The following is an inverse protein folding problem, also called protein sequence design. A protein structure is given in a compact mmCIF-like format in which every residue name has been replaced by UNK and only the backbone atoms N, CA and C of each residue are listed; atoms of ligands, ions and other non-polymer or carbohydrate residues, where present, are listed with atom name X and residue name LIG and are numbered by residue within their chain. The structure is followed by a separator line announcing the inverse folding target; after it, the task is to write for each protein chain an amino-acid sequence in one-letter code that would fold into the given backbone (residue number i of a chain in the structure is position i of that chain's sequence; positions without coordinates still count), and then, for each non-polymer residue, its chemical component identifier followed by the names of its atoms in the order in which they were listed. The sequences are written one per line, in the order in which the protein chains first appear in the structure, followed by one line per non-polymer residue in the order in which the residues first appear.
data_IF_150500327055
#
_entry.id   IF_150500327055
#
_cell.length_a   1.000
_cell.length_b   1.000
_cell.length_c   1.000
_cell.angle_alpha   90.00
_cell.angle_beta   90.00
_cell.angle_gamma   90.00
#
_symmetry.space_group_name_H-M   'P 1'
#
loop_
_entity.id
_entity.type
_entity.pdbx_description
1 polymer ?
#
# COMPACT_ATOMS: atom_id res chain seq x y z
N UNK A 1 -25.16 3.33 -14.70
CA UNK A 1 -25.00 4.47 -14.07
C UNK A 1 -24.39 5.98 -14.70
N UNK A 2 -25.03 7.00 -13.31
CA UNK A 2 -25.01 8.27 -13.92
C UNK A 2 -23.39 9.17 -14.00
N UNK A 3 -23.45 10.10 -14.50
CA UNK A 3 -22.11 10.65 -15.04
C UNK A 3 -21.32 11.31 -13.46
N UNK A 4 -22.09 11.46 -12.32
CA UNK A 4 -21.43 11.76 -10.81
C UNK A 4 -20.91 10.83 -10.76
N UNK A 5 -21.93 9.53 -10.24
CA UNK A 5 -21.10 8.39 -9.64
C UNK A 5 -19.86 8.16 -10.37
N UNK A 6 -20.18 7.68 -11.51
CA UNK A 6 -19.41 7.63 -12.33
C UNK A 6 -17.40 8.49 -11.84
N UNK A 7 -17.61 10.10 -11.96
CA UNK A 7 -17.03 10.62 -11.66
C UNK A 7 -16.37 10.23 -10.09
N UNK A 8 -17.09 10.68 -8.96
CA UNK A 8 -16.52 9.53 -7.98
C UNK A 8 -15.98 8.59 -7.80
N UNK A 9 -16.52 7.60 -8.81
CA UNK A 9 -15.20 6.31 -8.63
C UNK A 9 -14.14 6.34 -9.18
N UNK A 10 -13.80 7.12 -10.24
CA UNK A 10 -12.72 7.20 -10.67
C UNK A 10 -11.98 8.77 -9.53
N UNK A 11 -12.40 9.89 -8.96
CA UNK A 11 -11.63 10.35 -7.82
C UNK A 11 -11.29 9.49 -6.40
N UNK A 12 -11.83 8.33 -6.52
CA UNK A 12 -11.57 7.42 -5.35
C UNK A 12 -10.05 6.71 -5.72
N UNK A 13 -10.46 6.46 -7.12
CA UNK A 13 -9.05 5.54 -7.72
C UNK A 13 -8.33 6.31 -8.12
N UNK A 14 -8.32 7.45 -8.03
CA UNK A 14 -7.39 8.25 -8.47
C UNK A 14 -6.78 8.63 -7.11
N UNK A 15 -7.41 8.22 -6.45
CA UNK A 15 -6.70 8.66 -4.95
C UNK A 15 -6.05 7.44 -4.28
N UNK A 16 -7.00 6.51 -4.86
CA UNK A 16 -5.96 5.38 -4.27
C UNK A 16 -4.72 4.80 -4.98
N UNK A 17 -4.51 5.06 -6.16
CA UNK A 17 -3.25 4.86 -7.43
C UNK A 17 -2.44 5.95 -6.61
N UNK A 18 -2.66 6.96 -6.37
CA UNK A 18 -1.54 7.57 -5.87
C UNK A 18 -1.33 7.55 -3.83
N UNK A 19 -1.92 7.15 -3.18
CA UNK A 19 -1.58 6.92 -1.81
C UNK A 19 -1.52 5.15 -1.58
N UNK A 20 -1.02 4.85 -2.54
CA UNK A 20 -0.87 3.29 -2.23
C UNK A 20 0.33 2.71 -2.24
N UNK A 21 1.18 3.74 -3.09
CA UNK A 21 2.71 3.43 -3.14
C UNK A 21 3.34 4.54 -2.34
N UNK A 22 3.11 5.71 -2.15
CA UNK A 22 3.28 6.81 -1.41
C UNK A 22 3.23 6.39 0.02
N UNK A 23 4.20 6.36 1.14
CA UNK A 23 4.08 6.14 2.11
C UNK A 23 3.32 6.63 3.19
N UNK A 24 1.62 7.40 2.61
CA UNK A 24 0.93 8.47 3.14
C UNK A 24 -0.24 7.50 3.69
N UNK A 25 -0.51 6.69 3.42
CA UNK A 25 -1.43 5.45 3.95
C UNK A 25 -2.87 5.52 3.02
N UNK A 26 -2.78 5.17 1.47
CA UNK A 26 -4.11 4.59 0.83
C UNK A 26 -5.42 4.62 2.10
N UNK A 27 -5.53 3.58 2.93
CA UNK A 27 -6.70 3.12 3.71
C UNK A 27 -7.48 4.59 4.25
N UNK A 28 -6.08 5.41 4.83
CA UNK A 28 -6.32 6.90 5.67
C UNK A 28 -7.28 7.56 4.61
N UNK A 29 -6.81 7.97 3.44
CA UNK A 29 -7.44 8.83 2.70
C UNK A 29 -8.57 8.25 2.14
N UNK A 30 -8.85 6.83 1.59
CA UNK A 30 -9.88 6.40 1.10
C UNK A 30 -11.10 6.94 1.82
N UNK A 31 -10.79 6.34 3.53
CA UNK A 31 -11.75 6.63 4.35
C UNK A 31 -12.01 8.25 4.31
N UNK A 32 -11.34 9.27 4.48
CA UNK A 32 -11.56 10.84 4.36
C UNK A 32 -11.93 10.87 3.29
N UNK A 33 -11.91 10.28 1.90
CA UNK A 33 -12.74 11.09 1.01
C UNK A 33 -13.79 10.62 0.68
N UNK A 34 -13.77 9.21 1.05
CA UNK A 34 -15.77 8.72 1.27
C UNK A 34 -16.39 9.42 2.47
N UNK A 35 -15.91 10.07 3.01
CA UNK A 35 -16.88 10.89 4.03
C UNK A 35 -17.87 11.44 3.40
N UNK A 36 -16.48 12.74 1.75
CA UNK A 36 -17.19 13.81 1.39
C UNK A 36 -17.94 13.12 0.03
N UNK A 37 -17.35 11.90 -0.57
CA UNK A 37 -17.62 11.62 -1.96
C UNK A 37 -18.58 10.11 -1.36
N UNK A 38 -19.54 9.92 -0.76
CA UNK A 38 -20.33 8.94 -0.98
C UNK A 38 -20.65 8.05 -2.43
N UNK A 39 -20.44 7.08 -2.92
CA UNK A 39 -20.85 6.20 -3.58
C UNK A 39 -22.31 5.75 -3.79
N UNK A 40 -23.57 5.59 -4.50
CA UNK A 40 -24.69 5.01 -4.23
C UNK A 40 -24.39 3.67 -4.64
N UNK A 41 -23.40 3.12 -3.67
CA UNK A 41 -23.89 1.41 -3.35
C UNK A 41 -23.93 1.00 -2.13
N UNK A 42 -24.24 -0.21 -2.25
CA UNK A 42 -24.19 -1.12 -0.78
C UNK A 42 -22.87 -0.89 0.17
N UNK A 43 -22.44 -0.86 1.76
CA UNK A 43 -21.72 -0.70 1.90
C UNK A 43 -20.62 -2.10 1.89
N UNK A 44 -21.40 -3.34 2.36
CA UNK A 44 -20.44 -4.23 1.84
C UNK A 44 -19.92 -4.51 0.53
N UNK A 45 -20.58 -3.73 -0.74
CA UNK A 45 -20.01 -3.34 -1.77
C UNK A 45 -18.64 -2.52 -1.76
N UNK A 46 -18.70 -1.95 -0.93
CA UNK A 46 -18.02 -0.56 -0.87
C UNK A 46 -16.61 -0.60 -0.31
N UNK A 47 -16.90 -1.91 0.92
CA UNK A 47 -15.99 -2.21 1.45
C UNK A 47 -15.10 -3.50 0.61
N UNK A 48 -15.89 -4.14 -0.54
CA UNK A 48 -15.47 -4.89 -1.18
C UNK A 48 -14.30 -4.28 -2.04
N UNK A 49 -14.94 -3.35 -2.88
CA UNK A 49 -14.54 -2.14 -3.25
C UNK A 49 -13.17 -1.30 -3.28
N UNK A 50 -13.00 -0.83 -2.51
CA UNK A 50 -11.69 -0.41 -2.03
C UNK A 50 -10.64 -1.12 -1.77
N UNK A 51 -11.07 -2.22 -1.53
CA UNK A 51 -10.06 -3.80 -1.40
C UNK A 51 -9.45 -4.04 -2.85
N UNK A 52 -10.13 -4.09 -3.83
CA UNK A 52 -10.04 -5.13 -5.17
C UNK A 52 -9.54 -3.61 -6.27
N UNK A 53 -10.03 -2.62 -5.90
CA UNK A 53 -9.71 -1.52 -6.90
C UNK A 53 -8.10 -1.61 -6.35
N UNK A 54 -7.04 -1.73 -5.70
CA UNK A 54 -5.85 -1.98 -5.23
C UNK A 54 -5.41 -3.10 -6.21
N UNK A 55 -5.88 -4.29 -6.33
CA UNK A 55 -5.12 -5.01 -7.78
C UNK A 55 -5.13 -4.52 -8.57
N UNK A 56 -6.01 -3.25 -9.54
CA UNK A 56 -5.51 -2.51 -10.67
C UNK A 56 -4.31 -1.40 -10.34
N UNK A 57 -4.10 -0.90 -8.96
CA UNK A 57 -2.66 -0.32 -8.35
C UNK A 57 -1.88 -1.59 -8.56
N UNK A 58 -2.06 -2.80 -8.04
CA UNK A 58 -0.64 -3.67 -7.82
C UNK A 58 -0.59 -4.43 -9.57
N UNK A 59 -1.89 -4.34 -10.51
CA UNK A 59 -1.17 -4.69 -12.16
C UNK A 59 -0.16 -3.84 -12.21
N UNK A 60 0.10 -2.40 -12.09
CA UNK A 60 1.12 -1.52 -12.41
C UNK A 60 2.27 -1.37 -12.11
N UNK A 61 2.40 -2.11 -10.62
CA UNK A 61 3.92 -2.52 -10.08
C UNK A 61 4.19 -3.82 -10.59
N UNK A 62 3.19 -4.96 -11.06
CA UNK A 62 3.74 -5.94 -11.92
C UNK A 62 4.09 -5.49 -13.49
N UNK A 63 3.74 -4.91 -14.08
CA UNK A 63 3.79 -4.20 -15.71
C UNK A 63 5.23 -3.56 -15.54
N UNK A 64 5.35 -2.66 -14.38
CA UNK A 64 6.44 -1.88 -14.71
C UNK A 64 7.15 -2.87 -13.72
N UNK A 65 7.71 -3.80 -13.01
CA UNK A 65 8.70 -4.55 -12.71
C UNK A 65 8.58 -5.44 -13.64
N UNK A 66 7.95 -6.02 -14.26
CA UNK A 66 7.69 -7.36 -14.95
C UNK A 66 8.95 -8.40 -14.91
N UNK A 67 10.02 -7.69 -15.77
CA UNK A 67 11.47 -8.45 -16.02
C UNK A 67 11.66 -8.82 -14.64
N UNK A 68 11.68 -8.06 -13.67
CA UNK A 68 12.17 -8.60 -11.96
C UNK A 68 11.65 -9.51 -11.54
N UNK A 69 9.88 -9.39 -11.76
CA UNK A 69 9.04 -10.48 -11.48
C UNK A 69 9.03 -12.00 -12.07
N UNK A 70 8.66 -11.59 -13.04
CA UNK A 70 8.47 -12.62 -14.25
C UNK A 70 9.63 -13.91 -14.26
N UNK A 71 9.77 -15.09 -13.96
CA UNK A 71 11.09 -15.93 -13.89
C UNK A 71 11.28 -16.85 -14.84
N UNK A 72 10.42 -16.81 -16.24
CA UNK A 72 10.85 -17.07 -17.40
C UNK A 72 11.11 -16.30 -18.38
N UNK A 73 11.90 -16.80 -19.36
CA UNK A 73 12.82 -15.94 -20.50
C UNK A 73 12.48 -17.00 -21.48
N UNK A 74 11.65 -16.66 -22.51
CA UNK A 74 11.16 -17.14 -23.62
C UNK A 74 11.96 -16.85 -24.73
N UNK A 75 12.84 -15.70 -24.72
CA UNK A 75 13.18 -14.61 -26.20
C UNK A 75 14.36 -15.11 -26.71
N UNK A 76 14.97 -16.13 -26.17
CA UNK A 76 15.82 -16.81 -27.23
C UNK A 76 16.14 -18.39 -26.80
N UNK A 77 16.42 -19.06 -25.53
CA UNK A 77 16.17 -19.79 -24.75
C UNK A 77 15.14 -20.07 -23.54
N UNK A 78 14.81 -20.79 -23.43
CA UNK A 78 13.79 -21.08 -22.05
C UNK A 78 14.81 -21.56 -21.28
N UNK A 79 14.83 -20.23 -20.60
CA UNK A 79 15.50 -20.58 -19.16
C UNK A 79 15.03 -19.62 -18.12
N UNK A 80 14.83 -20.40 -16.73
CA UNK A 80 14.19 -20.35 -15.80
C UNK A 80 15.02 -19.52 -14.87
N UNK A 81 14.93 -18.21 -14.51
CA UNK A 81 15.61 -17.28 -13.56
C UNK A 81 15.37 -17.70 -12.24
N UNK A 82 16.59 -18.26 -11.45
CA UNK A 82 16.42 -19.07 -9.91
C UNK A 82 16.22 -17.98 -8.97
N UNK A 83 16.87 -16.80 -9.48
CA UNK A 83 17.15 -15.66 -8.07
C UNK A 83 15.93 -14.93 -8.10
N UNK A 84 14.95 -15.04 -8.96
CA UNK A 84 13.41 -14.33 -9.12
C UNK A 84 12.24 -15.13 -8.05
N UNK A 85 12.76 -17.04 -8.36
CA UNK A 85 11.98 -17.27 -7.46
C UNK A 85 12.78 -17.69 -5.86
N UNK A 86 13.50 -16.94 -5.89
CA UNK A 86 14.33 -17.28 -4.48
C UNK A 86 14.25 -15.62 -3.72
N UNK A 87 13.82 -14.93 -4.98
CA UNK A 87 13.40 -13.43 -4.09
C UNK A 87 11.54 -13.76 -4.24
N UNK A 88 10.80 -14.41 -4.43
CA UNK A 88 9.33 -14.55 -4.23
C UNK A 88 9.80 -15.37 -2.92
N UNK A 89 10.11 -16.55 -2.47
CA UNK A 89 10.50 -17.10 -1.37
C UNK A 89 10.68 -15.99 -0.06
N UNK A 90 11.60 -14.93 -0.41
CA UNK A 90 11.67 -14.37 0.72
C UNK A 90 10.59 -13.15 0.92
N UNK A 91 9.97 -13.18 -0.30
CA UNK A 91 8.43 -12.10 0.04
C UNK A 91 8.03 -12.91 0.26
N UNK A 92 7.51 -14.19 0.12
CA UNK A 92 6.64 -14.67 0.55
C UNK A 92 6.60 -14.86 2.31
N UNK A 93 7.99 -15.22 2.56
CA UNK A 93 8.38 -15.28 4.30
C UNK A 93 8.06 -14.04 5.02
N UNK A 94 8.36 -12.65 4.22
CA UNK A 94 8.26 -11.96 4.65
C UNK A 94 6.32 -11.72 5.01
N UNK A 95 5.79 -12.16 4.20
CA UNK A 95 3.99 -11.93 4.19
C UNK A 95 3.46 -12.69 5.32
N UNK A 96 4.54 -13.25 6.06
CA UNK A 96 3.95 -14.58 7.19
C UNK A 96 3.52 -13.65 8.04
N UNK A 97 4.97 -12.71 8.94
CA UNK A 97 4.23 -12.49 10.00
C UNK A 97 2.82 -11.22 10.21
N UNK A 98 2.98 -10.80 8.50
CA UNK A 98 1.48 -9.80 8.63
C UNK A 98 0.38 -10.57 8.22
N UNK A 99 0.25 -11.78 7.91
CA UNK A 99 -0.79 -12.66 7.28
C UNK A 99 -1.41 -13.51 9.10
N UNK A 100 -0.35 -13.73 9.75
CA UNK A 100 -1.10 -14.56 10.95
C UNK A 100 -0.86 -13.02 11.65
N UNK A 101 -0.47 -12.09 11.90
CA UNK A 101 -1.73 -11.23 12.53
C UNK A 101 -2.88 -10.52 12.22
N UNK A 102 -2.91 -10.22 10.85
CA UNK A 102 -4.22 -10.14 10.66
C UNK A 102 -5.05 -11.22 10.61
N UNK A 103 -4.80 -12.62 10.33
CA UNK A 103 -5.73 -13.31 10.76
C UNK A 103 -6.26 -13.36 11.81
N UNK A 104 -5.38 -13.31 13.03
CA UNK A 104 -5.55 -13.18 14.46
C UNK A 104 -6.22 -12.49 15.10
N UNK A 105 -6.31 -11.08 14.27
CA UNK A 105 -6.52 -9.85 14.79
C UNK A 105 -7.29 -8.78 14.01
N UNK A 106 -7.60 -9.11 12.88
CA UNK A 106 -8.62 -8.51 11.78
C UNK A 106 -9.77 -7.75 12.58
N UNK A 107 -10.70 -8.56 13.05
CA UNK A 107 -11.51 -8.50 13.59
C UNK A 107 -11.77 -7.50 14.37
N UNK A 108 -10.57 -7.32 15.55
CA UNK A 108 -10.46 -6.56 16.79
C UNK A 108 -10.38 -5.27 15.88
N UNK A 109 -9.47 -5.20 15.24
CA UNK A 109 -9.16 -4.12 15.00
C UNK A 109 -9.77 -3.04 14.48
N UNK A 110 -11.02 -3.70 13.42
CA UNK A 110 -11.91 -3.21 12.38
C UNK A 110 -13.15 -3.00 13.15
N UNK A 111 -13.02 -3.18 14.73
CA UNK A 111 -14.20 -3.46 15.49
C UNK A 111 -13.64 -2.00 16.39
N UNK A 112 -12.47 -1.74 16.31
CA UNK A 112 -12.13 -0.44 17.72
C UNK A 112 -11.22 0.55 17.25
N UNK A 113 -10.13 -0.15 16.36
CA UNK A 113 -8.98 1.26 15.50
C UNK A 113 -9.43 1.91 14.35
N UNK A 114 -10.42 1.35 13.48
CA UNK A 114 -10.85 1.98 12.19
C UNK A 114 -11.58 3.53 12.66
N UNK A 115 -11.21 4.31 13.37
CA UNK A 115 -11.94 5.93 13.90
C UNK A 115 -10.89 6.54 13.32
N UNK A 116 -11.51 7.88 12.74
CA UNK A 116 -10.68 8.77 12.00
C UNK A 116 -9.35 9.41 13.08
N UNK A 117 -9.56 9.37 14.49
CA UNK A 117 -8.87 9.75 15.70
C UNK A 117 -7.92 8.79 15.76
N UNK A 118 -7.97 7.64 15.23
CA UNK A 118 -6.38 6.54 15.25
C UNK A 118 -6.20 6.98 14.36
N UNK A 119 -6.54 6.88 12.79
CA UNK A 119 -5.90 7.11 11.51
C UNK A 119 -5.00 8.25 11.52
N UNK A 120 -5.44 9.45 11.90
CA UNK A 120 -5.06 10.88 11.96
C UNK A 120 -4.01 10.64 13.18
N UNK A 121 -4.05 10.04 14.27
CA UNK A 121 -3.07 9.97 14.91
C UNK A 121 -1.51 9.06 14.76
N UNK A 122 -2.17 7.89 13.62
CA UNK A 122 -1.09 7.08 12.95
C UNK A 122 -0.41 7.99 12.24
N UNK A 123 -1.38 8.23 11.47
CA UNK A 123 -0.41 9.57 10.13
C UNK A 123 0.70 10.34 10.93
N UNK A 124 0.41 10.87 11.91
CA UNK A 124 1.28 12.20 12.56
C UNK A 124 2.48 11.33 13.21
N UNK A 125 2.15 9.89 14.02
CA UNK A 125 3.03 9.49 14.47
C UNK A 125 3.90 8.58 13.45
N UNK A 126 3.63 7.96 12.61
CA UNK A 126 4.18 7.70 11.12
C UNK A 126 5.26 8.64 10.52
N UNK A 127 4.59 9.93 10.69
CA UNK A 127 5.38 11.01 9.85
C UNK A 127 6.16 11.40 10.50
N UNK A 128 6.32 11.82 12.41
CA UNK A 128 7.69 11.69 12.87
C UNK A 128 8.50 10.78 12.63
N UNK A 129 8.01 9.63 12.77
CA UNK A 129 9.56 8.23 12.78
C UNK A 129 9.25 8.40 10.87
N UNK A 130 8.89 8.90 9.90
CA UNK A 130 9.81 8.87 8.71
C UNK A 130 11.11 10.10 8.97
N UNK A 131 10.50 11.28 9.60
CA UNK A 131 11.55 12.56 9.92
C UNK A 131 12.60 12.08 10.84
N UNK A 132 12.74 10.74 11.78
CA UNK A 132 13.34 11.07 12.42
C UNK A 132 14.46 9.77 12.10
N UNK A 133 14.10 8.62 11.48
CA UNK A 133 14.55 7.46 10.88
C UNK A 133 15.49 8.18 9.72
N UNK A 134 14.97 9.00 8.87
CA UNK A 134 15.66 9.84 7.97
C UNK A 134 16.62 10.71 8.03
N UNK A 135 16.72 11.30 9.29
CA UNK A 135 17.73 12.22 10.45
C UNK A 135 18.64 11.20 10.69
N UNK A 136 18.42 10.06 11.37
CA UNK A 136 19.01 9.32 12.34
C UNK A 136 19.96 8.79 11.12
N UNK A 137 19.56 8.27 9.48
CA UNK A 137 19.88 7.57 8.67
C UNK A 137 21.10 8.57 7.62
N UNK A 138 20.67 10.07 8.17
CA UNK A 138 21.76 11.07 7.39
C UNK A 138 23.23 10.95 7.49
N UNK A 139 23.90 11.02 6.64
CA UNK A 139 25.20 10.27 6.17
C UNK A 139 26.00 9.23 6.40
N UNK A 140 24.85 8.20 7.18
CA UNK A 140 25.06 6.37 7.02
C UNK A 140 24.87 5.66 5.54
N UNK A 141 25.93 4.72 5.04
CA UNK A 141 26.13 3.89 4.09
C UNK A 141 25.00 3.12 4.54
N UNK A 142 23.95 2.33 4.02
CA UNK A 142 22.80 1.43 3.35
C UNK A 142 24.54 0.17 3.67
N UNK A 143 24.00 -1.01 4.35
CA UNK A 143 24.67 -2.17 4.13
C UNK A 143 23.77 -3.19 2.81
N UNK A 144 22.28 -2.78 3.15
CA UNK A 144 22.15 -3.60 1.31
C UNK A 144 21.45 -2.73 0.78
N UNK A 145 22.31 -2.74 -0.82
CA UNK A 145 22.28 -1.51 -1.28
C UNK A 145 21.23 -1.84 -2.45
N UNK A 146 20.74 -3.33 -2.84
CA UNK A 146 19.95 -3.55 -3.83
C UNK A 146 18.85 -4.91 -3.53
N UNK A 147 18.45 -5.09 -4.04
CA UNK A 147 17.18 -6.01 -4.05
C UNK A 147 17.49 -7.49 -3.97
N UNK A 148 18.07 -7.30 -4.78
CA UNK A 148 18.94 -9.29 -4.78
C UNK A 148 19.68 -9.25 -3.47
N UNK A 149 20.47 -8.17 -2.79
CA UNK A 149 21.10 -8.43 -1.75
C UNK A 149 20.33 -8.99 -0.77
N UNK A 150 18.97 -8.29 -0.43
CA UNK A 150 17.88 -8.50 0.98
C UNK A 150 18.16 -10.42 1.01
N UNK A 151 18.54 -10.83 2.08
CA UNK A 151 18.47 -12.09 2.64
C UNK A 151 17.02 -12.48 3.70
N UNK A 152 16.69 -13.52 3.59
CA UNK A 152 15.52 -14.14 4.47
C UNK A 152 15.67 -13.02 5.65
N UNK A 153 16.41 -13.07 6.55
CA UNK A 153 16.84 -12.23 7.43
C UNK A 153 15.90 -11.01 7.46
N UNK A 154 16.66 -10.39 6.23
CA UNK A 154 15.95 -9.03 6.46
C UNK A 154 14.25 -9.06 5.69
N UNK A 155 14.17 -9.87 5.06
CA UNK A 155 12.61 -10.03 4.94
C UNK A 155 11.66 -10.52 5.29
N UNK A 156 11.82 -10.93 6.68
CA UNK A 156 11.37 -11.68 7.61
C UNK A 156 11.04 -10.32 8.80
N UNK A 157 12.55 -9.73 9.22
CA UNK A 157 12.40 -8.35 9.75
C UNK A 157 11.33 -7.48 9.08
N UNK A 158 11.80 -7.03 8.29
CA UNK A 158 10.67 -6.32 7.09
C UNK A 158 9.08 -6.45 7.40
N UNK A 159 8.89 -7.82 7.55
CA UNK A 159 7.58 -8.39 7.74
C UNK A 159 7.40 -8.53 8.97
N UNK A 160 8.11 -8.30 9.85
CA UNK A 160 7.94 -8.04 11.67
C UNK A 160 7.30 -6.67 11.63
N UNK A 161 7.97 -5.53 10.69
CA UNK A 161 7.23 -4.09 10.80
C UNK A 161 5.94 -4.09 10.20
N UNK A 162 5.74 -4.88 9.22
CA UNK A 162 4.44 -4.91 8.39
C UNK A 162 3.37 -5.22 9.21
N UNK A 163 3.57 -6.20 10.10
CA UNK A 163 2.43 -6.53 11.13
C UNK A 163 1.84 -5.05 11.92
N UNK A 164 2.64 -4.20 12.13
CA UNK A 164 2.52 -2.77 12.62
C UNK A 164 1.10 -1.83 11.66
N UNK A 165 1.32 -2.59 10.36
CA UNK A 165 0.10 -2.07 9.26
C UNK A 165 -1.07 -2.29 9.68
N UNK A 166 -1.33 -2.98 10.54
CA UNK A 166 -2.55 -3.94 10.74
C UNK A 166 -3.65 -2.78 11.43
N UNK A 167 -2.71 -1.65 12.43
CA UNK A 167 -3.56 -0.75 12.82
C UNK A 167 -3.77 0.80 11.52
N UNK A 168 -4.90 1.22 11.51
CA UNK A 168 -5.52 1.65 10.34
C UNK A 168 -4.58 2.86 10.32
N UNK A 169 -4.30 3.84 8.92
CA UNK A 169 -3.77 4.82 8.98
C UNK A 169 -2.12 4.90 9.02
N UNK A 170 -1.58 3.84 9.63
CA UNK A 170 0.00 3.50 9.70
C UNK A 170 0.63 3.35 8.53
N UNK A 171 -0.13 3.36 7.35
CA UNK A 171 0.35 2.64 6.09
C UNK A 171 0.98 1.95 5.76
N UNK A 172 0.98 0.40 4.88
CA UNK A 172 1.36 -0.62 4.80
C UNK A 172 2.81 -0.36 4.34
N UNK A 173 3.24 0.31 3.20
CA UNK A 173 4.19 0.75 2.73
C UNK A 173 5.05 1.56 3.33
N UNK A 174 4.48 2.70 4.16
CA UNK A 174 5.19 3.26 5.58
C UNK A 174 5.75 2.48 6.18
N UNK A 175 5.42 1.23 7.15
CA UNK A 175 5.64 0.72 8.29
C UNK A 175 6.79 -0.41 7.55
N UNK A 176 6.93 -1.06 5.89
CA UNK A 176 7.95 -1.90 5.40
C UNK A 176 9.34 -1.19 5.40
N UNK A 177 8.86 0.08 4.46
CA UNK A 177 10.01 1.22 4.10
C UNK A 177 10.66 1.54 5.34
N UNK A 178 10.05 2.11 6.27
CA UNK A 178 10.46 2.43 7.98
C UNK A 178 11.61 1.26 8.18
N UNK A 179 10.73 0.03 8.27
CA UNK A 179 11.58 -1.12 9.02
C UNK A 179 12.84 -1.17 8.12
N UNK A 180 12.62 -1.57 6.57
CA UNK A 180 14.07 -1.58 5.76
C UNK A 180 15.07 -0.81 6.09
N UNK A 181 14.73 0.46 6.17
CA UNK A 181 15.53 2.05 6.29
C UNK A 181 16.27 1.80 8.05
N UNK A 182 15.50 1.05 8.65
CA UNK A 182 15.89 0.92 10.46
C UNK A 182 17.01 -0.12 10.11
N UNK A 183 16.79 -1.60 9.62
CA UNK A 183 17.83 -2.37 9.30
C UNK A 183 18.67 -2.16 8.70
N UNK A 184 19.43 -0.98 7.71
CA UNK A 184 19.96 -0.86 6.79
C UNK A 184 20.03 -0.95 5.50
N UNK A 185 18.76 -1.14 4.93
CA UNK A 185 18.26 -1.48 3.78
C UNK A 185 17.99 0.15 2.58
N UNK A 186 18.85 0.35 1.16
CA UNK A 186 18.68 1.12 0.81
C UNK A 186 17.33 2.00 0.71
N UNK A 187 17.02 3.04 0.68
CA UNK A 187 15.83 3.48 0.08
C UNK A 187 15.22 3.06 -1.17
N UNK A 188 16.39 2.83 -2.47
CA UNK A 188 15.64 2.52 -3.35
C UNK A 188 15.38 0.54 -3.31
N UNK A 189 15.85 -0.38 -2.63
CA UNK A 189 15.89 -1.66 -2.10
C UNK A 189 14.71 -1.80 -1.38
N UNK A 190 14.20 -0.75 -0.44
CA UNK A 190 13.24 -0.30 0.64
C UNK A 190 12.42 -0.67 -0.39
N UNK A 191 11.92 0.56 -1.32
CA UNK A 191 10.81 0.61 -1.54
C UNK A 191 10.26 -0.51 -2.11
N UNK A 192 11.31 -0.86 -3.78
CA UNK A 192 11.42 -1.73 -4.35
C UNK A 192 10.75 -3.26 -3.60
N UNK A 193 11.40 -3.78 -2.78
CA UNK A 193 10.86 -5.01 -1.66
C UNK A 193 9.56 -4.68 -0.87
N UNK A 194 9.33 -3.71 -0.55
CA UNK A 194 8.01 -3.18 -0.34
C UNK A 194 6.84 -3.34 -1.34
N UNK A 195 7.55 -3.32 -2.69
CA UNK A 195 6.64 -3.34 -4.04
C UNK A 195 6.10 -5.15 -4.55
N UNK A 196 7.15 -5.46 -4.23
CA UNK A 196 7.00 -6.87 -4.15
C UNK A 196 6.20 -7.55 -3.18
N UNK A 197 6.07 -7.15 -1.89
CA UNK A 197 5.62 -7.70 -0.70
C UNK A 197 3.75 -7.52 -1.05
N UNK A 198 3.53 -6.06 -1.54
CA UNK A 198 2.16 -6.13 -1.51
C UNK A 198 1.62 -6.43 -2.53
N UNK A 199 2.32 -6.89 -3.50
CA UNK A 199 1.20 -8.26 -4.80
C UNK A 199 0.89 -9.25 -4.20
N UNK A 200 1.49 -10.15 -3.01
CA UNK A 200 0.87 -11.18 -2.80
C UNK A 200 -0.29 -10.79 -1.35
N UNK A 201 0.38 -9.76 -0.48
CA UNK A 201 -0.66 -9.51 0.53
C UNK A 201 -1.66 -8.68 0.09
N UNK A 202 -2.03 -7.41 -1.03
CA UNK A 202 -3.04 -7.22 -1.95
C UNK A 202 -3.67 -8.35 -2.27
N UNK A 203 -3.31 -9.15 -2.77
CA UNK A 203 -4.10 -10.34 -3.71
C UNK A 203 -4.79 -10.87 -2.84
N UNK A 204 -4.22 -11.57 -1.68
CA UNK A 204 -4.66 -12.58 -0.50
C UNK A 204 -6.05 -11.77 -0.23
N UNK A 205 -5.61 -10.11 0.47
CA UNK A 205 -6.95 -9.64 0.61
C UNK A 205 -8.15 -9.35 -0.10
N UNK A 206 -7.92 -9.00 -1.26
CA UNK A 206 -8.37 -8.80 -2.13
C UNK A 206 -9.50 -9.91 -2.59
N UNK A 207 -8.50 -11.24 -2.49
CA UNK A 207 -9.43 -12.69 -2.69
C UNK A 207 -10.55 -13.22 -1.40
N UNK A 208 -9.96 -12.54 -0.20
CA UNK A 208 -10.89 -12.95 0.80
C UNK A 208 -12.03 -11.97 0.97
N UNK A 209 -11.50 -10.63 0.42
CA UNK A 209 -12.75 -10.00 0.31
C UNK A 209 -13.61 -10.08 -1.21
N UNK A 210 -13.38 -10.31 -2.15
CA UNK A 210 -14.31 -10.70 -2.98
C UNK A 210 -14.85 -12.58 -3.24
N UNK A 211 -14.41 -13.35 -2.06
CA UNK A 211 -14.73 -14.65 -1.57
C UNK A 211 -16.05 -14.30 -0.76
N UNK A 212 -16.15 -13.61 0.58
CA UNK A 212 -16.80 -12.86 1.44
C UNK A 212 -18.04 -12.22 0.75
N UNK A 213 -17.62 -11.46 -0.34
CA UNK A 213 -18.69 -10.33 -1.23
C UNK A 213 -19.71 -11.45 -2.04
N UNK A 214 -19.33 -12.29 -2.59
CA UNK A 214 -19.92 -13.35 -3.37
C UNK A 214 -19.91 -13.17 -4.78
N UNK A 215 -20.42 -14.11 -5.41
CA UNK A 215 -19.85 -13.86 -7.04
C UNK A 215 -21.12 -13.46 -8.13
N UNK A 216 -22.15 -12.33 -7.15
CA UNK A 216 -23.38 -12.08 -7.85
C UNK A 216 -22.83 -10.56 -7.79
N UNK A 217 -22.91 -10.05 -9.36
CA UNK A 217 -22.49 -8.48 -8.97
C UNK A 217 -23.95 -8.02 -10.53
N UNK A 218 -24.26 -6.97 -9.85
CA UNK A 218 -25.15 -6.03 -11.31
C UNK A 218 -24.02 -5.75 -12.08
N UNK A 219 -24.39 -5.38 -13.00
CA UNK A 219 -23.65 -4.16 -14.09
C UNK A 219 -23.14 -3.11 -14.05
N UNK A 220 -24.52 -2.45 -12.71
CA UNK A 220 -23.16 -1.09 -12.16
C UNK A 220 -22.01 -1.17 -11.33
N UNK A 221 -22.23 -2.25 -10.44
CA UNK A 221 -20.85 -2.84 -10.11
C UNK A 221 -20.19 -3.20 -9.99
N UNK A 222 -20.08 -4.25 -11.63
CA UNK A 222 -19.40 -4.64 -12.20
C UNK A 222 -18.68 -3.51 -13.23
N UNK A 223 -19.32 -2.56 -13.75
CA UNK A 223 -18.76 -1.37 -14.34
C UNK A 223 -17.85 -0.55 -13.42
N UNK A 224 -18.67 -0.68 -11.74
CA UNK A 224 -17.81 0.07 -10.63
C UNK A 224 -16.56 0.29 -10.57
N UNK A 225 -16.41 -1.37 -10.68
CA UNK A 225 -15.00 -1.95 -10.45
C UNK A 225 -13.77 -2.01 -11.53
N UNK A 226 -14.22 -2.07 -12.68
CA UNK A 226 -13.58 -2.38 -14.15
C UNK A 226 -13.25 -0.96 -13.91
N UNK A 227 -13.94 -0.01 -14.12
CA UNK A 227 -13.57 1.64 -14.33
C UNK A 227 -12.37 1.77 -12.94
N UNK A 228 -12.41 1.15 -11.54
CA UNK A 228 -11.81 1.67 -10.50
C UNK A 228 -10.23 0.98 -10.60
N UNK A 229 -10.01 0.01 -10.94
CA UNK A 229 -9.25 -0.88 -11.07
C UNK A 229 -8.48 -0.73 -12.28
N UNK A 230 -8.98 0.11 -13.58
CA UNK A 230 -8.63 0.32 -14.68
C UNK A 230 -7.82 1.98 -14.17
N UNK A 231 -8.69 2.94 -13.66
CA UNK A 231 -8.00 4.15 -13.14
C UNK A 231 -7.04 4.22 -12.17
N UNK A 232 -6.87 3.49 -11.20
CA UNK A 232 -6.04 3.07 -10.21
C UNK A 232 -4.53 2.81 -10.82
N UNK A 233 -5.07 1.60 -12.12
CA UNK A 233 -3.97 0.94 -12.84
C UNK A 233 -2.81 2.25 -13.31
N UNK A 234 -3.74 2.95 -14.33
CA UNK A 234 -2.97 3.83 -14.73
C UNK A 234 -2.29 5.31 -14.31
N UNK A 235 -2.92 5.53 -13.00
CA UNK A 235 -2.38 6.35 -12.06
C UNK A 235 -1.30 5.77 -10.91
N UNK A 236 -1.71 4.55 -10.53
CA UNK A 236 -0.11 3.77 -10.34
C UNK A 236 0.75 3.77 -11.02
N UNK A 237 0.61 3.48 -12.27
CA UNK A 237 1.97 3.47 -13.31
C UNK A 237 3.14 4.82 -13.02
N UNK A 238 1.92 6.18 -13.40
CA UNK A 238 2.70 7.09 -12.82
C UNK A 238 3.27 7.75 -12.03
N UNK A 239 2.48 7.25 -10.36
CA UNK A 239 3.28 7.64 -9.25
C UNK A 239 4.11 6.48 -9.00
N UNK A 240 4.50 5.35 -9.49
CA UNK A 240 5.42 4.77 -9.06
C UNK A 240 7.31 4.83 -9.90
N UNK A 241 6.63 5.82 -11.21
CA UNK A 241 7.66 5.65 -11.75
C UNK A 241 8.29 7.22 -10.69
N UNK A 242 7.41 8.24 -10.78
CA UNK A 242 7.54 9.45 -10.01
C UNK A 242 8.84 8.83 -8.62
N UNK A 243 8.05 8.09 -7.62
CA UNK A 243 8.53 8.14 -6.66
C UNK A 243 10.10 7.26 -6.44
N UNK A 244 10.12 6.10 -7.59
CA UNK A 244 11.21 5.78 -7.97
C UNK A 244 12.40 6.51 -8.39
N UNK A 245 11.65 7.43 -9.07
CA UNK A 245 12.12 9.06 -9.99
C UNK A 245 13.11 9.58 -8.76
N UNK A 246 12.10 9.86 -7.89
CA UNK A 246 12.47 10.84 -6.35
C UNK A 246 13.44 10.10 -5.52
N UNK A 247 13.01 8.91 -5.07
CA UNK A 247 13.79 8.34 -3.57
C UNK A 247 15.26 7.92 -4.40
N UNK A 248 15.46 8.32 -5.87
CA UNK A 248 17.24 7.72 -5.94
C UNK A 248 17.63 9.74 -5.80
N UNK A 249 16.89 10.82 -5.22
CA UNK A 249 17.74 12.33 -5.17
C UNK A 249 17.53 12.36 -3.81
N UNK A 250 16.37 12.08 -3.32
CA UNK A 250 15.80 12.62 -2.12
C UNK A 250 15.38 11.70 -0.74
N UNK A 251 14.88 11.97 -0.04
CA UNK A 251 14.31 11.19 1.52
C UNK A 251 13.01 11.51 1.32
N UNK A 252 12.65 10.52 2.30
CA UNK A 252 11.17 10.26 2.91
C UNK A 252 10.60 11.59 3.62
N UNK A 253 11.20 11.99 3.58
CA UNK A 253 10.55 13.63 5.11
C UNK A 253 9.57 14.16 4.36
N UNK A 254 9.55 14.11 2.91
CA UNK A 254 8.15 15.14 2.57
C UNK A 254 6.97 14.80 2.66
N UNK A 255 7.33 12.89 3.09
CA UNK A 255 6.10 12.37 2.82
C UNK A 255 5.76 12.16 4.68
N UNK A 256 6.94 12.48 5.38
CA UNK A 256 6.47 12.45 6.98
C UNK A 256 5.87 13.70 7.28
N UNK A 257 6.44 14.70 6.70
CA UNK A 257 5.50 16.09 7.14
C UNK A 257 4.19 15.99 6.27
N UNK A 258 4.23 15.43 5.36
CA UNK A 258 2.53 15.22 5.00
C UNK A 258 1.75 14.71 5.65
N UNK A 259 2.50 13.74 6.28
CA UNK A 259 0.90 12.98 6.79
C UNK A 259 1.14 13.67 8.36
N UNK A 260 2.13 14.55 8.95
CA UNK A 260 1.70 14.98 10.21
C UNK A 260 0.64 16.01 9.48
N UNK A 261 0.82 16.99 8.72
CA UNK A 261 -0.10 18.01 8.38
C UNK A 261 -1.37 17.32 8.06
N UNK A 262 -1.85 16.31 7.39
CA UNK A 262 -3.07 15.30 6.92
C UNK A 262 -3.37 15.42 8.28
N UNK A 263 -2.47 14.42 9.42
CA UNK A 263 -3.47 14.24 10.75
C UNK A 263 -3.90 15.33 11.35
N UNK A 264 -3.06 16.08 11.36
CA UNK A 264 -3.98 17.72 12.47
C UNK A 264 -5.20 18.13 11.67
N UNK A 265 -4.91 18.00 9.94
CA UNK A 265 -6.16 18.71 9.43
C UNK A 265 -6.99 17.85 10.10
N UNK A 266 -7.14 16.51 9.82
CA UNK A 266 -7.87 15.48 10.26
C UNK A 266 -8.87 15.42 11.55
N UNK A 267 -7.72 15.87 12.55
CA UNK A 267 -7.86 15.94 13.80
C UNK A 267 -8.78 17.09 13.72
N UNK A 268 -8.35 18.11 13.71
CA UNK A 268 -9.17 19.41 13.85
C UNK A 268 -10.50 19.55 12.89
N UNK A 269 -11.01 18.70 12.16
CA UNK A 269 -11.61 18.56 11.41
C UNK A 269 -12.85 17.75 11.94
N UNK A 270 -12.76 16.57 12.74
CA UNK A 270 -13.57 16.12 13.52
C UNK A 270 -13.87 16.31 14.78
N UNK A 271 -12.69 16.98 15.78
CA UNK A 271 -12.83 17.63 17.01
C UNK A 271 -13.91 18.81 16.68
N UNK A 272 -14.00 19.35 15.18
CA UNK A 272 -15.21 20.55 15.24
C UNK A 272 -16.60 20.11 14.73
N UNK A 273 -16.21 18.54 14.28
CA UNK A 273 -17.86 18.55 13.79
C UNK A 273 -18.45 17.69 14.87
N UNK A 274 -17.52 17.24 15.77
CA UNK A 274 -18.66 16.42 17.11
C UNK A 274 -18.78 17.11 18.17
N UNK A 275 -18.44 18.56 18.16
CA UNK A 275 -19.16 19.55 19.07
C UNK A 275 -20.71 20.39 18.23
#
# INVERSE_FOLDING_TARGET
MNLIELLKIVILSIVEGITEWLPISSTGHMLLVDQFLKINMSDAFKDMFFMVIQLGAIMAVVVIFWDKMFPFDFKNKPVIKKEIFFMWFKVVAACIPGAVAVFLFDDYVSAHFETPIVIASMLILYGIIFIFVENWNKGRTPAIKALDDITYKTALLIGLFQVLSIVPGTSRSGATIIGALIIGVSRTAAAEFTFFLAVPAMLGMSAIKLIKFGVHYTPAEMLTLGVGMFVAFIVSVFVIKFLMAYIKKHDFKVFGWYRIVLGVIVIAYFSMAHM
#
